data_IF_249384228079
#
_entry.id   IF_249384228079
#
_cell.length_a   1.000
_cell.length_b   1.000
_cell.length_c   1.000
_cell.angle_alpha   90.00
_cell.angle_beta   90.00
_cell.angle_gamma   90.00
#
_symmetry.space_group_name_H-M   'P 1'
#
loop_
_entity.id
_entity.type
_entity.pdbx_description
1 polymer ?
#
# COMPACT_ATOMS: atom_id res chain seq x y z
N UNK A 1 -20.75 -52.74 87.09
CA UNK A 1 -19.80 -52.24 86.91
C UNK A 1 -19.74 -50.98 86.63
N UNK A 2 -18.67 -49.96 86.78
CA UNK A 2 -18.11 -48.93 86.59
C UNK A 2 -18.80 -47.87 85.28
N UNK A 3 -18.87 -46.95 85.07
CA UNK A 3 -18.70 -45.86 86.10
C UNK A 3 -18.94 -44.33 85.16
N UNK A 4 -18.61 -43.04 85.92
CA UNK A 4 -19.39 -41.94 85.58
C UNK A 4 -18.93 -41.02 84.62
N UNK A 5 -19.84 -39.95 84.55
CA UNK A 5 -19.67 -38.54 83.93
C UNK A 5 -18.32 -37.82 83.05
N UNK A 6 -18.60 -36.60 82.56
CA UNK A 6 -17.71 -35.40 82.69
C UNK A 6 -17.73 -35.42 80.61
N UNK A 7 -18.61 -34.51 80.07
CA UNK A 7 -17.96 -32.79 80.27
C UNK A 7 -16.54 -32.68 79.60
N UNK A 8 -16.30 -31.23 78.70
CA UNK A 8 -15.19 -30.46 78.34
C UNK A 8 -15.04 -30.55 76.69
N UNK A 9 -14.73 -30.29 76.13
CA UNK A 9 -14.37 -28.74 75.57
C UNK A 9 -14.10 -28.88 74.34
N UNK A 10 -14.16 -27.62 73.59
CA UNK A 10 -13.88 -26.50 72.44
C UNK A 10 -13.29 -26.74 71.27
N UNK A 11 -13.51 -25.82 70.38
CA UNK A 11 -12.53 -25.44 69.57
C UNK A 11 -13.25 -26.27 67.67
N UNK A 12 -13.07 -25.52 66.76
CA UNK A 12 -12.70 -23.98 65.94
C UNK A 12 -12.57 -24.87 64.89
N UNK A 13 -13.39 -23.97 63.78
CA UNK A 13 -13.39 -24.51 62.29
C UNK A 13 -13.98 -23.88 61.61
N UNK A 14 -13.18 -22.34 61.37
CA UNK A 14 -14.39 -21.85 60.20
C UNK A 14 -14.02 -21.87 58.49
N UNK A 15 -14.35 -21.97 57.85
CA UNK A 15 -14.45 -22.36 56.58
C UNK A 15 -15.19 -22.29 55.28
N UNK A 16 -15.12 -21.29 55.24
CA UNK A 16 -15.47 -20.21 54.41
C UNK A 16 -16.31 -20.87 52.93
N UNK A 17 -17.26 -20.36 52.34
CA UNK A 17 -18.05 -19.56 51.52
C UNK A 17 -17.35 -19.74 50.23
N UNK A 18 -17.03 -20.94 48.92
CA UNK A 18 -16.38 -20.84 47.84
C UNK A 18 -17.52 -20.10 46.88
N UNK A 19 -17.57 -18.66 46.51
CA UNK A 19 -18.25 -17.98 45.55
C UNK A 19 -17.28 -18.52 44.45
N UNK A 20 -18.19 -18.87 43.41
CA UNK A 20 -18.00 -19.00 42.30
C UNK A 20 -17.43 -18.23 41.42
N UNK A 21 -15.84 -17.99 40.99
CA UNK A 21 -15.17 -17.65 40.68
C UNK A 21 -15.47 -17.62 38.88
N UNK A 22 -15.59 -17.55 37.63
CA UNK A 22 -15.87 -17.27 36.68
C UNK A 22 -14.43 -17.77 35.95
N UNK A 23 -14.92 -18.49 35.30
CA UNK A 23 -13.60 -19.01 34.56
C UNK A 23 -12.56 -17.80 33.88
N UNK A 24 -11.52 -17.68 34.27
CA UNK A 24 -10.37 -16.97 33.95
C UNK A 24 -9.96 -16.92 31.79
N UNK A 25 -10.68 -16.45 31.29
CA UNK A 25 -9.78 -16.08 29.97
C UNK A 25 -8.31 -16.41 30.12
N UNK A 26 -7.95 -17.11 28.79
CA UNK A 26 -6.31 -17.08 28.99
C UNK A 26 -5.92 -15.99 28.09
N UNK A 27 -4.69 -15.12 28.46
CA UNK A 27 -4.67 -14.04 27.97
C UNK A 27 -3.76 -14.05 26.51
N UNK A 28 -4.68 -13.31 25.80
CA UNK A 28 -4.57 -12.56 24.51
C UNK A 28 -3.72 -13.36 23.26
N UNK A 29 -4.60 -13.36 22.55
CA UNK A 29 -4.69 -13.78 20.67
C UNK A 29 -5.62 -12.22 20.85
N UNK A 30 -4.54 -11.43 20.36
CA UNK A 30 -5.39 -10.86 19.77
C UNK A 30 -5.62 -10.93 18.42
N UNK A 31 -6.26 -10.32 17.86
CA UNK A 31 -7.57 -10.97 16.91
C UNK A 31 -6.70 -10.50 15.81
N UNK A 32 -5.97 -11.45 15.05
CA UNK A 32 -4.82 -11.03 14.44
C UNK A 32 -5.70 -10.35 12.78
N UNK A 33 -5.67 -8.97 12.73
CA UNK A 33 -6.57 -8.13 11.94
C UNK A 33 -5.43 -8.39 10.73
N UNK A 34 -6.27 -8.85 9.36
CA UNK A 34 -5.20 -9.65 8.35
C UNK A 34 -4.95 -7.56 7.98
N UNK A 35 -3.76 -8.02 7.41
CA UNK A 35 -2.98 -6.86 7.02
C UNK A 35 -3.43 -6.69 6.03
N UNK A 36 -4.18 -4.91 5.87
CA UNK A 36 -4.73 -4.72 4.40
C UNK A 36 -3.68 -5.43 3.20
N UNK A 37 -4.59 -5.88 2.05
CA UNK A 37 -3.80 -5.82 0.92
C UNK A 37 -2.84 -5.03 0.39
N UNK A 38 -1.90 -5.06 -0.09
CA UNK A 38 -1.24 -3.93 -0.36
C UNK A 38 -1.90 -3.40 -2.01
N UNK A 39 -1.54 -2.54 -2.38
CA UNK A 39 -2.10 -2.10 -3.40
C UNK A 39 -0.87 -1.65 -4.66
N UNK A 40 -1.03 -2.37 -5.94
CA UNK A 40 0.18 -2.02 -6.97
C UNK A 40 -0.82 -1.23 -7.95
N UNK A 41 0.30 -0.71 -8.74
CA UNK A 41 -0.06 -0.08 -9.83
C UNK A 41 0.99 0.61 -10.89
N UNK A 42 1.05 0.42 -12.47
CA UNK A 42 2.12 -0.05 -12.94
C UNK A 42 2.28 1.39 -13.84
N UNK A 43 3.65 2.29 -13.23
CA UNK A 43 4.34 3.30 -14.00
C UNK A 43 5.13 3.72 -14.41
N UNK A 44 5.40 4.41 -15.12
CA UNK A 44 7.13 5.05 -15.61
C UNK A 44 7.74 5.55 -14.90
N UNK A 45 9.28 5.16 -14.66
CA UNK A 45 10.05 5.97 -14.06
C UNK A 45 10.90 6.69 -15.25
N UNK A 46 11.52 7.98 -14.82
CA UNK A 46 12.16 8.77 -15.37
C UNK A 46 13.22 9.44 -14.63
N UNK A 47 14.71 8.88 -15.62
CA UNK A 47 15.56 9.46 -15.17
C UNK A 47 16.12 10.95 -15.03
N UNK A 48 15.60 12.00 -15.44
CA UNK A 48 15.29 13.15 -15.66
C UNK A 48 13.82 13.57 -16.36
N UNK A 49 13.08 15.07 -16.39
CA UNK A 49 12.72 15.52 -17.38
C UNK A 49 12.87 15.69 -18.58
N UNK A 50 11.99 15.07 -19.22
CA UNK A 50 12.26 15.21 -21.01
C UNK A 50 13.11 14.00 -21.59
N UNK A 51 12.82 12.92 -21.27
CA UNK A 51 13.70 11.54 -22.02
C UNK A 51 13.12 10.99 -22.76
N UNK A 52 13.65 10.50 -23.68
CA UNK A 52 13.43 9.64 -24.47
C UNK A 52 12.80 8.10 -24.50
N UNK A 53 13.53 8.15 -23.11
CA UNK A 53 12.68 6.43 -22.73
C UNK A 53 12.96 6.61 -21.36
N UNK A 54 11.78 5.94 -20.92
CA UNK A 54 11.51 5.33 -19.84
C UNK A 54 11.36 3.83 -19.24
N UNK A 55 11.58 3.84 -17.59
CA UNK A 55 11.49 2.25 -17.65
C UNK A 55 10.16 1.75 -16.75
N UNK A 56 9.46 0.84 -17.10
CA UNK A 56 8.47 0.31 -16.21
C UNK A 56 8.65 0.10 -14.90
N UNK A 57 7.57 0.55 -14.15
CA UNK A 57 7.96 -0.37 -12.23
C UNK A 57 6.82 -0.16 -12.14
N UNK A 58 6.59 -0.99 -10.78
CA UNK A 58 5.17 -1.54 -10.01
C UNK A 58 5.97 0.01 -8.65
N UNK A 59 4.68 -0.03 -8.58
CA UNK A 59 4.56 0.56 -7.61
C UNK A 59 3.68 -0.01 -6.58
N UNK A 60 4.35 -0.31 -5.62
CA UNK A 60 3.33 -1.05 -3.77
C UNK A 60 2.93 0.05 -3.27
N UNK A 61 1.60 -0.34 -2.50
CA UNK A 61 1.54 0.62 -1.36
C UNK A 61 0.72 -0.12 -0.73
N UNK A 62 1.38 -0.22 0.81
CA UNK A 62 0.72 -0.98 1.92
C UNK A 62 0.79 0.39 3.44
N UNK A 63 -0.45 -0.08 4.04
CA UNK A 63 0.29 0.86 5.75
C UNK A 63 1.06 0.74 5.69
N UNK A 64 2.50 2.06 6.10
CA UNK A 64 3.44 2.40 6.74
C UNK A 64 3.83 2.29 5.69
N UNK A 65 4.06 1.91 4.40
CA UNK A 65 4.67 0.79 3.77
C UNK A 65 4.88 1.05 1.92
N UNK A 66 6.35 1.71 1.30
CA UNK A 66 6.36 1.45 -0.04
C UNK A 66 7.25 1.03 -0.56
N UNK A 67 7.00 0.59 -2.16
CA UNK A 67 8.12 -0.16 -2.92
C UNK A 67 8.02 0.49 -4.41
N UNK A 68 8.93 0.46 -4.79
CA UNK A 68 9.40 0.89 -6.34
C UNK A 68 9.85 -0.07 -7.22
N UNK A 69 9.67 -0.52 -7.95
CA UNK A 69 10.78 -1.71 -8.73
C UNK A 69 10.68 -1.96 -9.91
N UNK A 70 11.41 -2.14 -10.82
CA UNK A 70 11.65 -2.44 -12.26
C UNK A 70 11.86 -3.99 -11.99
N UNK A 71 11.83 -4.65 -13.41
CA UNK A 71 11.43 -5.83 -13.31
C UNK A 71 13.49 -6.66 -12.67
N UNK A 72 13.82 -5.90 -12.85
CA UNK A 72 15.66 -6.04 -13.32
C UNK A 72 16.23 -4.93 -12.10
N UNK A 73 15.31 -4.16 -11.00
CA UNK A 73 15.90 -3.16 -10.65
C UNK A 73 15.01 -2.72 -9.33
N UNK A 74 15.82 -2.56 -7.98
CA UNK A 74 14.62 -1.99 -7.01
C UNK A 74 15.23 -0.64 -6.90
N UNK A 75 14.31 0.29 -6.96
CA UNK A 75 14.45 1.86 -6.70
C UNK A 75 14.78 2.42 -5.36
N UNK A 76 12.84 2.02 -4.49
CA UNK A 76 13.09 1.79 -3.10
C UNK A 76 12.31 0.74 -2.39
N UNK A 77 12.90 0.70 -1.35
CA UNK A 77 12.05 -0.14 -0.50
C UNK A 77 11.60 0.40 0.93
N UNK A 78 10.93 0.54 1.76
CA UNK A 78 11.22 0.91 2.85
C UNK A 78 9.81 1.53 3.82
N UNK A 79 10.00 2.59 4.86
CA UNK A 79 8.70 3.04 5.35
C UNK A 79 8.41 4.36 4.84
N UNK A 80 7.06 4.07 4.57
CA UNK A 80 6.20 5.52 3.80
C UNK A 80 6.75 6.91 4.19
N UNK A 81 6.78 6.80 5.92
CA UNK A 81 7.26 8.00 6.39
C UNK A 81 8.97 8.74 5.99
N UNK A 82 9.58 7.68 5.42
CA UNK A 82 10.87 8.66 4.74
C UNK A 82 10.96 8.74 3.38
N UNK A 83 9.50 8.63 2.49
CA UNK A 83 9.29 9.48 1.56
C UNK A 83 8.47 10.81 1.55
N UNK A 84 8.92 11.64 0.63
CA UNK A 84 8.54 12.78 0.46
C UNK A 84 7.72 12.91 -1.34
N UNK A 85 6.19 13.35 -1.75
CA UNK A 85 5.93 13.20 -2.27
C UNK A 85 5.16 14.15 -3.48
N UNK A 86 5.41 14.83 -4.53
CA UNK A 86 4.83 16.24 -5.24
C UNK A 86 4.61 15.78 -5.88
N UNK A 87 3.16 16.01 -6.27
CA UNK A 87 2.19 16.20 -7.99
C UNK A 87 2.43 16.93 -8.65
N UNK A 88 3.25 17.44 -9.54
CA UNK A 88 3.19 18.06 -10.60
C UNK A 88 1.61 18.42 -11.58
N UNK A 89 1.14 19.26 -11.27
CA UNK A 89 -0.52 20.01 -11.37
C UNK A 89 -1.00 19.24 -12.70
N UNK A 90 0.05 20.14 -13.60
CA UNK A 90 0.34 20.33 -15.13
C UNK A 90 0.50 19.68 -16.27
N UNK A 91 1.63 18.66 -15.77
CA UNK A 91 1.50 17.07 -16.35
C UNK A 91 1.77 16.22 -15.93
N UNK A 92 1.19 16.24 -14.86
CA UNK A 92 0.97 14.91 -13.72
C UNK A 92 1.47 14.19 -13.59
N UNK A 93 2.79 13.84 -13.40
CA UNK A 93 4.23 13.01 -12.88
C UNK A 93 4.03 13.34 -11.46
N UNK A 94 4.80 12.35 -11.16
CA UNK A 94 5.20 12.56 -9.46
C UNK A 94 6.60 12.18 -9.34
N UNK A 95 6.58 13.21 -8.29
CA UNK A 95 8.05 13.74 -7.58
C UNK A 95 8.42 12.93 -6.55
N UNK A 96 9.37 11.56 -5.88
CA UNK A 96 9.19 11.22 -4.87
C UNK A 96 10.98 11.73 -4.48
N UNK A 97 10.97 11.76 -3.07
CA UNK A 97 12.08 11.99 -2.44
C UNK A 97 12.30 11.06 -1.81
N UNK A 98 13.18 9.94 -1.62
CA UNK A 98 13.57 8.97 -1.14
C UNK A 98 14.77 9.64 -0.57
N UNK A 99 15.19 8.41 0.70
CA UNK A 99 16.71 8.33 1.25
C UNK A 99 17.44 7.93 -0.37
N UNK A 100 16.91 7.12 -1.09
CA UNK A 100 18.02 7.00 -2.02
C UNK A 100 18.50 7.63 -3.11
N UNK A 101 17.48 8.72 -3.23
CA UNK A 101 17.49 9.79 -4.48
C UNK A 101 16.07 10.55 -4.43
N UNK A 102 16.12 11.00 -5.76
CA UNK A 102 14.95 11.39 -6.23
C UNK A 102 14.25 10.92 -7.69
N UNK A 103 13.33 10.03 -7.46
CA UNK A 103 12.90 9.39 -8.91
C UNK A 103 11.33 10.39 -9.10
N UNK A 104 10.94 10.36 -10.73
CA UNK A 104 10.02 10.45 -11.28
C UNK A 104 8.93 9.61 -11.72
N UNK A 105 8.12 9.61 -11.39
CA UNK A 105 7.04 8.56 -11.58
C UNK A 105 5.83 9.35 -12.36
N UNK A 106 5.32 8.58 -13.84
CA UNK A 106 4.36 9.05 -14.41
C UNK A 106 3.36 7.94 -15.03
N UNK A 107 2.34 7.96 -15.16
CA UNK A 107 1.13 7.58 -15.84
C UNK A 107 1.50 6.72 -17.32
N UNK A 108 2.26 7.11 -18.30
CA UNK A 108 2.38 7.56 -19.61
C UNK A 108 4.08 7.54 -19.52
N UNK A 109 4.23 6.84 -19.95
CA UNK A 109 6.21 6.48 -20.56
C UNK A 109 6.52 7.38 -21.42
N UNK A 110 7.59 7.29 -21.88
CA UNK A 110 8.44 8.49 -23.12
C UNK A 110 7.81 7.58 -24.63
N UNK A 111 8.30 7.48 -25.83
CA UNK A 111 7.71 6.80 -26.57
C UNK A 111 8.77 6.11 -26.90
N UNK A 112 10.14 5.81 -26.47
CA UNK A 112 11.03 4.71 -26.26
C UNK A 112 10.94 3.86 -25.02
N UNK A 113 9.60 3.87 -24.59
CA UNK A 113 9.30 2.99 -22.93
C UNK A 113 8.82 1.55 -23.49
N UNK A 114 10.06 0.64 -23.35
CA UNK A 114 9.70 -1.19 -23.11
C UNK A 114 8.01 -1.16 -22.74
N UNK A 115 7.39 -2.10 -22.67
CA UNK A 115 6.19 -2.61 -22.65
C UNK A 115 6.76 -3.30 -21.21
N UNK A 116 5.47 -3.21 -20.12
CA UNK A 116 5.48 -3.94 -18.99
C UNK A 116 6.06 -5.79 -19.12
N UNK A 117 6.78 -6.29 -18.84
CA UNK A 117 7.05 -7.73 -18.70
C UNK A 117 5.08 -8.22 -18.34
N UNK A 118 4.97 -9.79 -18.83
CA UNK A 118 3.76 -9.68 -18.18
C UNK A 118 3.38 -10.41 -16.74
N UNK A 119 4.42 -10.75 -16.17
CA UNK A 119 4.49 -11.32 -14.78
C UNK A 119 4.12 -9.87 -13.63
N UNK A 120 4.43 -8.45 -14.45
CA UNK A 120 4.22 -7.61 -13.57
C UNK A 120 2.71 -7.16 -13.82
N UNK A 121 2.13 -6.86 -15.12
CA UNK A 121 1.05 -6.70 -15.03
C UNK A 121 0.12 -7.78 -14.60
N UNK A 122 0.73 -8.97 -14.57
CA UNK A 122 -0.36 -10.09 -13.62
C UNK A 122 0.03 -9.97 -12.12
N UNK A 123 1.13 -9.46 -11.73
CA UNK A 123 0.92 -8.94 -10.22
C UNK A 123 0.24 -7.58 -10.07
N UNK A 124 0.47 -6.94 -10.91
CA UNK A 124 -0.84 -5.41 -10.55
C UNK A 124 -2.17 -5.79 -10.67
N UNK A 125 -2.67 -6.63 -11.86
CA UNK A 125 -3.99 -7.46 -11.90
C UNK A 125 -4.40 -8.16 -10.51
N UNK A 126 -3.70 -9.24 -9.81
CA UNK A 126 -3.71 -10.19 -8.77
C UNK A 126 -3.95 -9.35 -7.80
N UNK A 127 -3.03 -8.09 -7.62
CA UNK A 127 -2.98 -7.10 -5.86
C UNK A 127 -4.38 -6.53 -6.81
N UNK A 128 -4.51 -6.06 -7.15
CA UNK A 128 -5.77 -5.12 -7.50
C UNK A 128 -7.07 -5.52 -7.17
N UNK A 129 -7.33 -7.21 -7.76
CA UNK A 129 -8.32 -7.87 -7.51
C UNK A 129 -8.69 -7.89 -5.78
N UNK A 130 -7.45 -8.04 -5.24
CA UNK A 130 -7.19 -8.62 -3.96
C UNK A 130 -7.55 -6.85 -3.22
N UNK A 131 -6.92 -5.93 -3.44
CA UNK A 131 -7.60 -4.71 -3.04
C UNK A 131 -8.73 -4.45 -2.92
N UNK A 132 -9.33 -4.41 -4.28
CA UNK A 132 -11.12 -4.12 -4.43
C UNK A 132 -12.35 -5.08 -3.71
N UNK A 133 -11.54 -6.26 -2.84
CA UNK A 133 -12.16 -6.98 -2.08
C UNK A 133 -12.05 -6.97 -0.37
N UNK A 134 -10.72 -6.21 -0.13
CA UNK A 134 -10.11 -5.71 1.17
C UNK A 134 -11.41 -4.56 2.04
N UNK A 135 -12.34 -4.80 2.77
CA UNK A 135 -12.65 -4.00 3.42
C UNK A 135 -12.07 -2.93 3.96
N UNK A 136 -10.79 -2.72 4.10
CA UNK A 136 -10.09 -1.64 4.95
C UNK A 136 -9.31 -0.87 3.26
N UNK A 137 -9.14 -1.35 2.42
CA UNK A 137 -8.30 -1.02 1.24
C UNK A 137 -8.89 -0.46 -0.02
N UNK A 138 -10.71 -1.25 -0.18
CA UNK A 138 -11.35 -1.05 -1.25
C UNK A 138 -12.05 0.17 -1.37
N UNK A 139 -11.60 1.39 0.00
CA UNK A 139 -12.44 2.35 0.13
C UNK A 139 -11.44 3.61 -0.81
N UNK A 140 -9.84 2.91 -0.56
CA UNK A 140 -9.22 3.90 -1.76
C UNK A 140 -9.57 3.77 -2.60
N UNK A 141 -9.31 5.25 -3.54
CA UNK A 141 -9.58 5.06 -5.42
C UNK A 141 -8.54 4.07 -5.59
N UNK A 142 -7.73 4.18 -5.08
CA UNK A 142 -6.43 3.40 -6.08
C UNK A 142 -6.92 1.93 -5.92
N UNK A 143 -7.60 1.35 -5.31
CA UNK A 143 -7.94 -0.13 -4.83
C UNK A 143 -9.20 -0.57 -5.79
N UNK A 144 -9.69 0.52 -6.59
CA UNK A 144 -10.87 0.77 -7.50
C UNK A 144 -10.15 0.83 -8.98
N UNK A 145 -8.95 1.64 -9.50
CA UNK A 145 -8.30 1.97 -10.52
C UNK A 145 -6.86 0.38 -10.74
N UNK A 146 -7.83 0.01 -11.93
CA UNK A 146 -6.74 -0.97 -12.37
C UNK A 146 -5.93 -0.22 -13.57
N UNK A 147 -4.59 0.28 -13.27
CA UNK A 147 -3.80 0.64 -14.41
C UNK A 147 -2.76 0.13 -14.62
N UNK A 148 -2.36 -0.13 -15.63
CA UNK A 148 -0.59 -0.65 -16.18
C UNK A 148 -0.26 0.15 -17.03
N UNK A 149 0.99 0.69 -16.51
CA UNK A 149 1.25 2.24 -17.82
C UNK A 149 1.43 1.97 -18.84
N UNK A 150 1.38 2.76 -19.63
CA UNK A 150 1.39 2.39 -21.43
C UNK A 150 2.76 3.26 -21.95
N UNK A 151 3.33 3.61 -23.19
CA UNK A 151 4.12 3.98 -23.60
C UNK A 151 3.56 5.14 -24.02
N UNK A 152 4.28 6.68 -24.12
CA UNK A 152 3.48 7.63 -24.56
C UNK A 152 3.39 7.49 -26.47
N UNK A 153 2.93 8.40 -26.91
CA UNK A 153 2.90 8.66 -27.86
C UNK A 153 4.12 9.95 -28.60
N UNK A 154 4.73 10.84 -27.83
CA UNK A 154 5.21 11.80 -27.75
C UNK A 154 6.87 11.43 -28.05
N UNK A 155 7.14 11.40 -29.47
CA UNK A 155 8.24 10.68 -29.54
C UNK A 155 9.07 12.31 -30.36
N UNK A 156 8.65 13.60 -30.08
CA UNK A 156 8.91 14.86 -30.72
C UNK A 156 8.70 15.37 -31.68
N UNK A 157 7.49 14.40 -32.67
CA UNK A 157 6.75 14.69 -33.73
C UNK A 157 5.96 15.31 -33.45
N UNK A 158 5.52 16.42 -35.06
CA UNK A 158 4.20 16.97 -33.97
C UNK A 158 2.76 15.91 -34.53
N UNK A 159 3.30 15.01 -35.51
CA UNK A 159 2.01 13.70 -35.33
C UNK A 159 1.85 12.77 -34.29
N UNK A 160 3.14 13.10 -33.45
CA UNK A 160 3.47 12.53 -32.15
C UNK A 160 2.77 13.16 -31.19
N UNK A 161 2.76 14.45 -31.01
CA UNK A 161 1.79 15.68 -29.82
C UNK A 161 0.23 15.43 -30.70
N UNK A 162 -0.07 15.63 -31.51
CA UNK A 162 -1.64 15.18 -32.27
C UNK A 162 -1.99 13.98 -31.60
N UNK A 163 -1.60 12.92 -31.68
CA UNK A 163 -2.02 11.33 -31.20
C UNK A 163 -2.11 11.40 -29.41
N UNK A 164 -0.98 11.82 -28.90
CA UNK A 164 -1.13 12.03 -27.59
C UNK A 164 -2.41 12.97 -27.14
N UNK A 165 -2.57 13.98 -28.10
CA UNK A 165 -3.89 14.77 -27.12
C UNK A 165 -4.96 13.93 -27.71
N UNK A 166 -5.53 13.49 -28.51
CA UNK A 166 -6.04 12.76 -29.51
C UNK A 166 -6.93 11.69 -28.42
N UNK A 167 -5.22 10.81 -27.81
CA UNK A 167 -5.78 9.46 -27.12
C UNK A 167 -5.84 9.68 -25.57
N UNK A 168 -5.80 10.98 -25.84
CA UNK A 168 -6.11 11.74 -23.48
C UNK A 168 -4.62 11.40 -23.40
N UNK A 169 -3.75 10.85 -23.10
CA UNK A 169 -2.56 10.50 -22.39
C UNK A 169 -2.51 11.99 -21.28
N UNK A 170 -2.94 13.22 -21.50
CA UNK A 170 -2.28 14.18 -20.59
C UNK A 170 -3.63 14.11 -19.44
N UNK A 171 -4.98 13.59 -20.43
CA UNK A 171 -5.71 13.60 -18.94
C UNK A 171 -5.74 12.21 -18.42
N UNK A 172 -5.19 11.19 -18.89
CA UNK A 172 -5.10 9.90 -17.80
C UNK A 172 -3.76 10.21 -16.91
N UNK A 173 -2.77 10.88 -17.58
CA UNK A 173 -1.93 11.16 -16.49
C UNK A 173 -2.02 12.06 -15.41
N UNK A 174 -2.72 13.11 -15.29
CA UNK A 174 -3.06 13.96 -14.53
C UNK A 174 -3.92 12.99 -13.27
N UNK A 175 -4.83 11.97 -13.70
CA UNK A 175 -5.82 11.33 -13.31
C UNK A 175 -4.93 10.26 -12.43
N UNK A 176 -4.88 9.86 -13.16
CA UNK A 176 -3.81 8.87 -12.53
C UNK A 176 -2.81 9.24 -11.44
N UNK A 177 -1.92 10.30 -11.56
CA UNK A 177 -1.41 11.15 -10.96
C UNK A 177 -1.59 11.61 -9.77
N UNK A 178 -2.83 11.79 -9.41
CA UNK A 178 -3.54 12.13 -8.76
C UNK A 178 -4.55 11.07 -7.85
N UNK A 179 -4.67 9.95 -8.34
CA UNK A 179 -5.21 8.92 -7.16
C UNK A 179 -4.18 7.76 -6.89
N UNK A 180 -2.45 8.34 -7.56
CA UNK A 180 -1.56 7.60 -6.80
C UNK A 180 -1.23 8.82 -5.60
N UNK A 181 -0.91 9.73 -5.85
CA UNK A 181 -0.72 10.79 -4.97
C UNK A 181 -1.60 10.52 -3.33
N UNK A 182 -3.11 10.63 -3.65
CA UNK A 182 -3.75 10.71 -3.01
C UNK A 182 -3.62 8.87 -2.46
N UNK A 183 -3.47 7.84 -3.02
CA UNK A 183 -3.15 6.55 -2.16
C UNK A 183 -1.99 6.74 -1.00
N UNK A 184 -1.22 7.31 -1.64
CA UNK A 184 0.36 7.46 -1.11
C UNK A 184 0.27 8.29 0.15
N UNK A 185 -0.73 8.99 0.59
CA UNK A 185 -0.51 10.27 1.51
C UNK A 185 -1.48 9.18 2.46
N UNK A 186 -2.33 8.25 2.46
CA UNK A 186 -3.18 7.51 3.12
C UNK A 186 -2.01 6.59 3.63
N UNK A 187 -0.68 5.75 2.79
CA UNK A 187 -0.08 5.06 2.69
C UNK A 187 0.62 5.36 4.22
N UNK A 188 1.11 6.86 4.08
CA UNK A 188 1.89 7.52 5.35
C UNK A 188 2.85 8.10 4.67
N UNK A 189 3.35 8.59 3.15
CA UNK A 189 3.90 9.51 2.69
C UNK A 189 3.96 10.58 3.08
N UNK A 190 4.83 11.56 2.50
CA UNK A 190 4.59 13.25 3.07
C UNK A 190 3.91 13.45 1.59
N UNK A 191 2.97 14.21 1.62
CA UNK A 191 2.56 14.89 0.05
C UNK A 191 2.40 16.34 0.51
N UNK A 192 3.36 16.52 -0.43
CA UNK A 192 3.39 18.15 -0.72
C UNK A 192 2.93 18.89 -1.61
#
# INVERSE_FOLDING_TARGET
>A
MHGRRGVHDRLAGQGVIRMNQPPSMPPGTSPHMPKPAPMKIGLHHFAKVFTKVSTPVVLMLGPGFMRVAAVDRLFFEGPAGAVSAKLNKVVGHLTLETPNGKFLLAAVGAAGSQPFHPGQEQEIIAAQQLAAQDPQTSQVRLAQTLWIGKPGQVDGSYAGGFRSMRDGEAIKQNQIGRIVYEAMGLAGVAVK
#
